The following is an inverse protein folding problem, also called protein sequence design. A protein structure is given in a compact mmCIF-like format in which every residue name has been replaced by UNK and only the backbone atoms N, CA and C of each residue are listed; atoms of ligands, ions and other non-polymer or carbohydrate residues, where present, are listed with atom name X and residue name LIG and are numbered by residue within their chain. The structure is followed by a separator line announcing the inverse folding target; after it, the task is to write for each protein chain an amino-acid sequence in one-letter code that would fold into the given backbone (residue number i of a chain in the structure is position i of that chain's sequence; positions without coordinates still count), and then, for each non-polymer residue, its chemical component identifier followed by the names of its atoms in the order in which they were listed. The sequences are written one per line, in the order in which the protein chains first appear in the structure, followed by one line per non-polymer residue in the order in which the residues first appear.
data_IF_733016013064
#
_entry.id   IF_733016013064
#
_cell.length_a   1.000
_cell.length_b   1.000
_cell.length_c   1.000
_cell.angle_alpha   90.00
_cell.angle_beta   90.00
_cell.angle_gamma   90.00
#
_symmetry.space_group_name_H-M   'P 1'
#
loop_
_entity.id
_entity.type
_entity.pdbx_description
1 polymer ?
#
# COMPACT_ATOMS: atom_id res chain seq x y z
N UNK A 1 17.81 -1.51 0.37
CA UNK A 1 17.45 -1.53 -1.10
C UNK A 1 18.00 -2.61 -1.86
N UNK A 2 17.16 -3.15 -2.82
CA UNK A 2 17.78 -4.61 -3.12
C UNK A 2 17.99 -4.14 -4.56
N UNK A 3 19.48 -3.74 -4.68
CA UNK A 3 20.15 -3.64 -6.02
C UNK A 3 20.23 -4.44 -7.35
N UNK A 4 19.40 -4.67 -8.24
CA UNK A 4 19.22 -5.91 -8.85
C UNK A 4 20.74 -6.10 -10.23
N UNK A 5 21.33 -5.14 -9.97
CA UNK A 5 22.63 -5.22 -10.59
C UNK A 5 23.38 -5.88 -10.26
N UNK A 6 23.68 -6.28 -8.85
CA UNK A 6 24.45 -7.46 -8.16
C UNK A 6 24.31 -8.63 -8.41
N UNK A 7 23.25 -9.39 -8.52
CA UNK A 7 22.63 -10.50 -8.62
C UNK A 7 23.70 -11.09 -9.83
N UNK A 8 23.23 -9.73 -11.07
CA UNK A 8 23.85 -9.89 -12.63
C UNK A 8 24.90 -9.98 -12.71
N UNK A 9 25.59 -9.22 -11.57
CA UNK A 9 27.19 -9.24 -12.13
C UNK A 9 27.90 -10.34 -11.41
N UNK A 10 27.50 -11.16 -10.07
CA UNK A 10 27.78 -12.56 -9.89
C UNK A 10 27.57 -13.75 -10.33
N UNK A 11 26.53 -13.84 -11.22
CA UNK A 11 26.09 -14.51 -12.34
C UNK A 11 27.01 -14.91 -13.45
N UNK A 12 27.24 -13.37 -14.03
CA UNK A 12 28.49 -13.08 -15.09
C UNK A 12 29.57 -13.54 -14.50
N UNK A 13 30.12 -13.65 -13.16
CA UNK A 13 31.18 -13.44 -13.02
C UNK A 13 31.36 -15.23 -12.30
N UNK A 14 30.17 -15.92 -12.17
CA UNK A 14 30.36 -17.26 -12.11
C UNK A 14 30.30 -17.93 -11.08
N UNK A 15 29.59 -16.48 -9.83
CA UNK A 15 30.21 -16.69 -8.39
C UNK A 15 28.81 -17.60 -7.95
N UNK A 16 28.76 -18.34 -6.92
CA UNK A 16 27.94 -18.87 -6.02
C UNK A 16 27.20 -18.18 -5.37
N UNK A 17 26.25 -17.74 -5.25
CA UNK A 17 25.66 -17.12 -3.88
C UNK A 17 24.72 -17.07 -3.44
N UNK A 18 24.19 -17.47 -2.22
CA UNK A 18 22.60 -17.47 -2.08
C UNK A 18 21.47 -15.49 -1.41
N UNK A 19 20.47 -15.43 -2.11
CA UNK A 19 20.04 -14.25 -1.59
C UNK A 19 19.44 -14.62 -0.22
N UNK A 20 20.14 -13.72 0.65
CA UNK A 20 19.01 -13.21 2.64
C UNK A 20 18.19 -12.59 2.12
N UNK A 21 16.98 -12.64 2.54
CA UNK A 21 15.70 -11.74 2.39
C UNK A 21 15.72 -11.44 4.12
N UNK A 22 16.44 -10.05 4.60
CA UNK A 22 16.65 -9.48 5.59
C UNK A 22 15.40 -8.52 6.30
N UNK A 23 14.51 -8.57 5.39
CA UNK A 23 13.39 -7.36 5.86
C UNK A 23 11.63 -8.05 5.06
N UNK A 24 10.96 -8.34 5.18
CA UNK A 24 9.80 -8.81 4.77
C UNK A 24 8.97 -7.49 5.26
N UNK A 25 7.87 -6.72 4.11
CA UNK A 25 7.40 -5.84 4.60
C UNK A 25 5.87 -6.49 4.45
N UNK A 26 5.20 -6.12 5.67
CA UNK A 26 3.91 -6.76 5.63
C UNK A 26 2.66 -5.85 6.19
N UNK A 27 1.71 -6.14 5.63
CA UNK A 27 0.54 -4.90 6.10
C UNK A 27 0.22 -5.06 7.33
N UNK A 28 -0.50 -4.53 8.28
CA UNK A 28 -0.08 -4.47 9.67
C UNK A 28 -2.03 -5.12 9.79
N UNK A 29 -2.48 -6.24 10.23
CA UNK A 29 -3.82 -6.18 10.72
C UNK A 29 -4.19 -4.91 11.59
N UNK A 30 -5.14 -4.46 11.07
CA UNK A 30 -5.97 -3.42 11.03
C UNK A 30 -7.54 -3.99 12.08
N UNK A 31 -7.94 -4.90 12.43
CA UNK A 31 -9.29 -5.99 12.43
C UNK A 31 -9.55 -5.42 13.57
N UNK A 32 -8.97 -4.09 14.62
CA UNK A 32 -9.23 -4.14 15.93
C UNK A 32 -9.39 -3.10 15.66
N UNK A 33 -9.14 -2.34 14.58
CA UNK A 33 -9.58 -0.87 14.12
C UNK A 33 -11.44 -0.60 13.87
N UNK A 34 -11.96 0.20 15.16
CA UNK A 34 -13.77 0.76 14.18
C UNK A 34 -13.67 1.46 13.16
N UNK A 35 -13.40 1.59 11.82
CA UNK A 35 -13.65 2.88 10.85
C UNK A 35 -14.57 3.91 10.78
N UNK A 36 -15.70 3.13 11.41
CA UNK A 36 -17.23 4.08 11.53
C UNK A 36 -16.89 5.39 12.29
N UNK A 37 -15.47 5.04 13.56
CA UNK A 37 -15.76 6.28 14.45
C UNK A 37 -14.77 7.32 13.78
N UNK A 38 -14.68 7.16 12.47
CA UNK A 38 -13.68 8.20 11.82
C UNK A 38 -14.37 9.26 10.79
N UNK A 39 -14.33 10.48 11.08
CA UNK A 39 -15.09 11.20 9.58
C UNK A 39 -14.57 11.21 8.46
N UNK A 40 -12.68 11.42 8.26
CA UNK A 40 -11.91 11.49 7.51
C UNK A 40 -10.59 10.35 7.79
N UNK A 41 -10.46 9.47 6.29
CA UNK A 41 -9.20 8.85 6.34
C UNK A 41 -8.04 9.35 5.48
N UNK A 42 -6.98 9.23 5.19
CA UNK A 42 -5.71 10.17 4.56
C UNK A 42 -5.11 8.55 4.47
N UNK A 43 -4.37 8.78 3.20
CA UNK A 43 -4.15 7.44 2.32
C UNK A 43 -2.82 8.48 1.43
N UNK A 44 -1.44 7.82 1.66
CA UNK A 44 -0.51 8.35 1.09
C UNK A 44 0.31 7.29 -0.01
N UNK A 45 -0.46 6.41 0.37
CA UNK A 45 0.39 5.35 -0.91
C UNK A 45 -0.96 4.56 -1.49
N UNK A 46 -0.80 3.97 -2.76
CA UNK A 46 -1.34 2.43 -3.15
C UNK A 46 -1.57 1.17 -2.11
N UNK A 47 -0.26 1.48 -1.71
CA UNK A 47 -0.30 0.22 -0.83
C UNK A 47 -1.39 0.20 0.46
N UNK A 48 -1.69 1.36 1.51
CA UNK A 48 -2.60 1.74 1.71
C UNK A 48 -3.84 1.34 1.40
N UNK A 49 -4.37 1.76 0.74
CA UNK A 49 -5.36 1.19 0.19
C UNK A 49 -6.02 -0.51 -0.31
N UNK A 50 -4.85 -0.84 -0.49
CA UNK A 50 -4.85 -2.58 -0.47
C UNK A 50 -5.03 -2.88 0.89
N UNK A 51 -4.13 -2.13 2.01
CA UNK A 51 -4.68 -2.79 3.01
C UNK A 51 -5.68 -2.38 3.95
N UNK A 52 -6.51 -1.36 3.32
CA UNK A 52 -7.96 -1.26 3.89
C UNK A 52 -9.06 -2.27 3.07
N UNK A 53 -8.73 -2.58 1.79
CA UNK A 53 -9.58 -3.70 1.07
C UNK A 53 -9.16 -4.97 1.87
N UNK A 54 -7.80 -5.63 2.47
CA UNK A 54 -7.22 -6.89 2.78
C UNK A 54 -7.88 -6.92 4.16
N UNK A 55 -7.63 -5.92 4.72
CA UNK A 55 -8.40 -5.43 6.42
C UNK A 55 -9.43 -5.08 6.77
N UNK A 56 -10.76 -4.89 5.74
CA UNK A 56 -11.93 -4.22 5.99
C UNK A 56 -12.72 -4.87 4.71
N UNK A 57 -12.69 -6.23 3.89
CA UNK A 57 -13.73 -6.71 2.72
C UNK A 57 -15.04 -6.27 2.93
N UNK A 58 -15.43 -6.32 3.76
CA UNK A 58 -17.31 -5.52 3.24
C UNK A 58 -16.74 -4.33 3.66
N UNK A 59 -15.66 -3.51 3.44
CA UNK A 59 -15.74 -2.20 3.94
C UNK A 59 -17.10 -1.89 2.93
N UNK A 60 -17.34 0.16 3.05
CA UNK A 60 -18.39 0.81 2.77
C UNK A 60 -17.89 2.09 3.06
N UNK A 61 -17.86 3.28 1.99
CA UNK A 61 -17.45 4.77 2.16
C UNK A 61 -18.36 4.90 3.12
N UNK A 62 -19.43 4.87 3.04
CA UNK A 62 -20.91 5.39 3.65
C UNK A 62 -20.81 6.75 4.62
N UNK A 63 -20.14 7.64 3.68
CA UNK A 63 -19.88 8.97 4.35
C UNK A 63 -18.92 9.35 5.02
N UNK A 64 -17.68 8.49 5.11
CA UNK A 64 -16.47 8.93 5.57
C UNK A 64 -15.57 9.61 3.88
N UNK A 65 -15.25 10.72 4.67
CA UNK A 65 -14.49 11.38 3.72
C UNK A 65 -13.03 10.79 3.47
N UNK A 66 -12.33 10.66 1.85
CA UNK A 66 -11.43 10.18 1.87
C UNK A 66 -10.17 11.82 1.63
N UNK A 67 -8.98 11.39 1.95
CA UNK A 67 -7.70 12.50 1.49
C UNK A 67 -7.04 11.30 0.74
N UNK A 68 -6.05 11.81 -0.37
CA UNK A 68 -5.36 11.18 -0.67
C UNK A 68 -3.92 12.29 -0.58
N UNK A 69 -2.60 11.47 -0.58
CA UNK A 69 -1.45 12.24 -1.07
C UNK A 69 -1.17 11.74 -2.50
N UNK A 70 -0.90 12.58 -3.79
CA UNK A 70 -0.53 12.51 -4.82
C UNK A 70 -1.66 11.20 -5.99
N UNK A 71 -1.10 11.27 -7.14
CA UNK A 71 -2.16 11.03 -8.15
C UNK A 71 -2.14 9.53 -8.17
N UNK A 72 -0.87 8.92 -7.89
CA UNK A 72 -1.29 7.29 -7.69
C UNK A 72 -2.01 6.68 -6.97
N UNK A 73 -2.30 7.64 -5.67
CA UNK A 73 -3.09 7.51 -4.52
C UNK A 73 -4.38 7.24 -4.85
N UNK A 74 -4.68 8.12 -5.47
CA UNK A 74 -5.91 8.72 -6.08
C UNK A 74 -6.33 7.65 -7.17
N UNK A 75 -5.66 7.03 -7.91
CA UNK A 75 -6.07 6.24 -8.95
C UNK A 75 -6.08 4.84 -8.06
N UNK A 76 -5.43 4.59 -7.41
CA UNK A 76 -5.79 3.29 -6.31
C UNK A 76 -7.18 3.36 -5.97
N UNK A 77 -7.67 4.33 -5.47
CA UNK A 77 -8.69 3.97 -4.87
C UNK A 77 -10.39 4.46 -5.85
N UNK A 78 -9.83 4.70 -7.11
CA UNK A 78 -10.73 4.82 -8.01
C UNK A 78 -10.98 3.48 -8.50
N UNK A 79 -9.83 2.94 -8.80
CA UNK A 79 -9.65 1.53 -9.20
C UNK A 79 -10.90 0.03 -8.16
N UNK A 80 -10.61 0.86 -6.95
CA UNK A 80 -11.43 0.40 -5.37
C UNK A 80 -13.06 0.76 -5.66
N UNK A 81 -12.99 0.82 -6.88
CA UNK A 81 -14.63 2.10 -6.83
C UNK A 81 -14.84 2.95 -5.70
N UNK A 82 -13.97 3.27 -5.03
CA UNK A 82 -13.91 4.55 -3.57
C UNK A 82 -13.44 5.63 -4.51
N UNK A 83 -13.85 7.11 -3.76
CA UNK A 83 -13.84 8.61 -4.11
C UNK A 83 -12.89 9.01 -3.05
N UNK A 84 -11.75 9.56 -4.03
CA UNK A 84 -11.47 11.09 -2.75
C UNK A 84 -12.28 12.15 -2.85
N UNK A 85 -12.18 13.01 -1.75
CA UNK A 85 -12.40 14.35 -1.64
C UNK A 85 -11.75 15.14 -1.57
N UNK A 86 -10.66 14.61 -1.28
CA UNK A 86 -9.37 15.68 -1.13
C UNK A 86 -8.04 15.28 -1.83
N UNK A 87 -7.32 15.83 -2.74
CA UNK A 87 -6.07 14.92 -3.33
C UNK A 87 -5.54 16.25 -2.85
N UNK A 88 -4.20 15.88 -2.42
CA UNK A 88 -2.83 16.51 -1.84
C UNK A 88 -2.04 16.19 -3.24
N UNK A 89 -1.01 17.32 -3.59
CA UNK A 89 0.05 16.80 -4.46
C UNK A 89 1.01 15.64 -4.59
#
# INVERSE_FOLDING_TARGET
CYNPEFPLAFEKAGLKYTKAILTHTLLEDLSFLELKKYQILFFYSPADVRSLQENFPEFRQDGILFGTFGAATASALREANLQACFEAP
#
